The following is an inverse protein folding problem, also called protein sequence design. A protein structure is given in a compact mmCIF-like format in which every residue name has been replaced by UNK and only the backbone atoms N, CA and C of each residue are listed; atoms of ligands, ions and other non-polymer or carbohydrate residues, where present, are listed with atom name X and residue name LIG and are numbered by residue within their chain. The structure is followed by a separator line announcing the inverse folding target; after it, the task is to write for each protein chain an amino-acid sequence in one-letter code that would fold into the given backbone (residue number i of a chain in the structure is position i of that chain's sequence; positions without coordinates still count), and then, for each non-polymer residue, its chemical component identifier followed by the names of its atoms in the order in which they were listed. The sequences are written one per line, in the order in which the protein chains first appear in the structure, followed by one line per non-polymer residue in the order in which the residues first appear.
data_IF_918509747014
#
_entry.id   IF_918509747014
#
_cell.length_a   1.000
_cell.length_b   1.000
_cell.length_c   1.000
_cell.angle_alpha   90.00
_cell.angle_beta   90.00
_cell.angle_gamma   90.00
#
_symmetry.space_group_name_H-M   'P 1'
#
loop_
_entity.id
_entity.type
_entity.pdbx_description
1 polymer ?
#
# COMPACT_ATOMS: atom_id res chain seq x y z
N UNK A 1 16.37 60.46 21.47
CA UNK A 1 16.17 59.75 22.85
C UNK A 1 15.03 58.95 22.51
N UNK A 2 14.85 57.62 22.06
CA UNK A 2 13.98 56.85 22.36
C UNK A 2 14.13 55.38 22.32
N UNK A 3 12.94 54.93 23.38
CA UNK A 3 13.31 54.14 24.01
C UNK A 3 12.42 52.78 23.31
N UNK A 4 13.16 51.85 23.35
CA UNK A 4 12.64 50.70 22.59
C UNK A 4 11.86 49.82 23.36
N UNK A 5 10.97 49.21 23.29
CA UNK A 5 10.29 48.31 24.43
C UNK A 5 10.86 46.60 23.82
N UNK A 6 11.01 46.31 25.56
CA UNK A 6 12.24 45.02 25.21
C UNK A 6 10.76 44.07 25.11
N UNK A 7 11.41 42.77 24.08
CA UNK A 7 9.77 41.96 23.94
C UNK A 7 10.08 40.84 24.27
N UNK A 8 9.21 40.62 25.36
CA UNK A 8 8.37 38.97 26.30
C UNK A 8 9.34 38.22 25.40
N UNK A 9 10.23 37.27 25.52
CA UNK A 9 10.55 36.07 25.51
C UNK A 9 9.74 34.97 25.85
N UNK A 10 8.42 35.08 25.55
CA UNK A 10 7.60 33.41 26.43
C UNK A 10 8.32 32.49 26.02
N UNK A 11 8.03 32.01 26.83
CA UNK A 11 9.45 30.24 26.84
C UNK A 11 8.23 29.43 25.97
N UNK A 12 8.58 28.12 25.61
CA UNK A 12 7.77 27.39 24.86
C UNK A 12 7.48 26.35 25.93
N UNK A 13 6.20 26.34 26.54
CA UNK A 13 5.31 25.09 27.36
C UNK A 13 5.97 23.54 26.83
N UNK A 14 6.74 23.39 27.71
CA UNK A 14 7.39 21.49 27.95
C UNK A 14 6.07 21.00 27.86
N UNK A 15 5.65 20.51 26.47
CA UNK A 15 4.15 19.43 26.55
C UNK A 15 4.53 18.49 27.29
N UNK A 16 3.70 18.04 28.40
CA UNK A 16 3.42 17.26 29.50
C UNK A 16 3.88 15.64 28.63
N UNK A 17 4.59 15.11 28.80
CA UNK A 17 4.67 13.61 28.35
C UNK A 17 3.65 13.17 29.47
N UNK A 18 2.52 12.64 29.43
CA UNK A 18 2.42 11.90 30.15
C UNK A 18 2.30 10.38 30.15
N UNK A 19 2.72 10.09 31.72
CA UNK A 19 3.68 9.02 31.19
C UNK A 19 2.03 7.73 31.55
N UNK A 20 1.98 6.55 30.82
CA UNK A 20 1.26 5.75 30.93
C UNK A 20 0.59 5.53 32.17
N UNK A 21 -0.50 5.50 32.41
CA UNK A 21 -1.42 4.89 34.06
C UNK A 21 -0.65 3.63 34.46
N UNK A 22 -0.14 3.74 35.67
CA UNK A 22 0.55 2.22 36.06
C UNK A 22 -0.86 1.39 36.37
N UNK A 23 -1.88 1.70 35.74
CA UNK A 23 -2.88 0.47 35.62
C UNK A 23 -3.94 0.44 34.44
N UNK A 24 -3.10 0.14 33.26
CA UNK A 24 -3.28 -0.12 31.98
C UNK A 24 -3.41 -1.39 31.96
N UNK A 25 -4.42 -2.38 31.78
CA UNK A 25 -4.43 -3.75 31.69
C UNK A 25 -3.39 -4.36 30.66
N UNK A 26 -2.61 -5.54 31.53
CA UNK A 26 -1.27 -6.39 30.55
C UNK A 26 -2.50 -6.52 30.09
N UNK A 27 -2.98 -7.21 28.48
CA UNK A 27 -3.37 -8.07 27.83
C UNK A 27 -2.27 -9.44 28.02
N UNK A 28 -3.11 -10.36 27.89
CA UNK A 28 -2.49 -11.94 27.25
C UNK A 28 -2.91 -12.72 26.78
N UNK A 29 -2.84 -13.79 26.29
CA UNK A 29 -3.36 -14.75 25.34
C UNK A 29 -4.62 -15.13 26.05
N UNK A 30 -4.75 -15.29 27.37
CA UNK A 30 -5.54 -15.85 27.92
C UNK A 30 -6.65 -14.56 28.65
N UNK A 31 -6.22 -13.24 28.14
CA UNK A 31 -6.98 -12.38 28.26
C UNK A 31 -6.59 -11.41 27.38
N UNK A 32 -7.56 -11.45 25.87
CA UNK A 32 -7.42 -10.73 24.61
C UNK A 32 -7.56 -9.05 25.20
N UNK A 33 -7.17 -8.26 24.45
CA UNK A 33 -7.83 -6.73 24.50
C UNK A 33 -9.00 -7.07 23.63
N UNK A 34 -10.06 -6.12 24.43
CA UNK A 34 -11.13 -5.72 23.43
C UNK A 34 -10.70 -5.70 21.92
N UNK A 35 -11.89 -5.81 21.02
CA UNK A 35 -11.51 -6.01 19.84
C UNK A 35 -12.25 -4.69 19.20
N UNK A 36 -11.91 -3.33 19.18
CA UNK A 36 -12.33 -2.41 18.81
C UNK A 36 -13.36 -2.22 17.20
N UNK A 37 -14.08 -2.42 16.48
CA UNK A 37 -14.63 -2.29 15.75
C UNK A 37 -14.14 -1.07 14.85
N UNK A 38 -13.46 -0.75 13.61
CA UNK A 38 -13.28 0.26 13.10
C UNK A 38 -14.34 1.36 13.03
N UNK A 39 -13.94 2.69 13.58
CA UNK A 39 -14.64 3.81 13.17
C UNK A 39 -14.07 5.07 12.02
N UNK A 40 -14.83 5.84 12.00
CA UNK A 40 -14.00 6.82 11.14
C UNK A 40 -13.49 7.71 11.68
N UNK A 41 -13.06 7.67 12.91
CA UNK A 41 -12.14 8.42 13.46
C UNK A 41 -10.66 7.30 13.96
N UNK A 42 -11.28 6.37 13.49
CA UNK A 42 -9.60 5.48 14.35
C UNK A 42 -8.67 5.32 13.11
N UNK A 43 -9.01 5.74 11.91
CA UNK A 43 -7.76 6.13 10.79
C UNK A 43 -7.12 7.51 11.09
N UNK A 44 -7.80 8.90 11.24
CA UNK A 44 -7.22 9.51 11.71
C UNK A 44 -6.88 9.82 13.10
N UNK A 45 -6.91 9.22 14.08
CA UNK A 45 -6.23 8.82 15.01
C UNK A 45 -4.64 8.65 15.06
N UNK A 46 -4.81 7.51 14.38
CA UNK A 46 -3.41 7.00 13.75
C UNK A 46 -2.65 7.92 12.97
N UNK A 47 -2.87 8.76 12.60
CA UNK A 47 -2.26 9.82 11.83
C UNK A 47 -1.78 10.89 13.10
N UNK A 48 -2.23 10.80 14.26
CA UNK A 48 -1.72 11.86 15.15
C UNK A 48 -0.24 12.06 15.63
N UNK A 49 0.23 12.83 14.84
CA UNK A 49 1.84 12.54 15.48
C UNK A 49 3.04 11.93 14.57
N UNK A 50 2.52 11.52 13.64
CA UNK A 50 2.98 10.62 12.24
C UNK A 50 3.82 11.85 11.73
N UNK A 51 4.80 11.43 11.05
CA UNK A 51 5.60 12.38 9.73
C UNK A 51 4.95 12.35 8.59
N UNK A 52 4.91 13.88 8.73
CA UNK A 52 3.64 14.63 6.81
C UNK A 52 3.61 13.39 5.62
N UNK A 53 4.88 12.88 5.60
CA UNK A 53 4.71 12.02 4.29
C UNK A 53 3.85 10.89 4.72
N UNK A 54 4.16 10.44 5.93
CA UNK A 54 3.31 9.03 6.35
C UNK A 54 1.64 9.35 6.54
N UNK A 55 1.05 10.68 6.69
CA UNK A 55 0.09 11.25 6.17
C UNK A 55 -0.91 11.53 5.42
N UNK A 56 0.08 12.10 4.57
CA UNK A 56 -0.12 12.80 2.98
C UNK A 56 -0.06 12.09 1.39
N UNK A 57 0.83 11.01 1.54
CA UNK A 57 0.88 9.99 0.71
C UNK A 57 0.32 10.08 -0.56
N UNK A 58 -0.77 9.48 0.20
CA UNK A 58 -2.33 9.07 -0.52
C UNK A 58 -2.93 9.96 -1.46
N UNK A 59 -2.47 11.14 -0.85
CA UNK A 59 -3.08 12.54 -1.79
C UNK A 59 -2.51 12.93 -3.02
N UNK A 60 -1.26 12.66 -2.46
CA UNK A 60 -0.08 12.68 -3.59
C UNK A 60 -0.63 11.44 -4.72
N UNK A 61 -0.83 10.56 -4.68
CA UNK A 61 -1.45 9.50 -5.28
C UNK A 61 -2.71 10.05 -6.34
N UNK A 62 -3.28 10.59 -5.50
CA UNK A 62 -4.71 11.06 -6.29
C UNK A 62 -4.42 12.68 -7.37
N UNK A 63 -3.42 13.28 -7.30
CA UNK A 63 -3.04 14.03 -7.84
C UNK A 63 -2.03 13.30 -8.86
N UNK A 64 -1.44 12.43 -9.31
CA UNK A 64 -0.29 11.72 -9.71
C UNK A 64 -1.41 10.68 -10.74
N UNK A 65 -1.84 9.78 -10.21
CA UNK A 65 -3.00 8.92 -11.55
C UNK A 65 -3.37 9.76 -12.54
N UNK A 66 -4.03 11.10 -12.70
CA UNK A 66 -4.47 11.94 -13.96
C UNK A 66 -3.32 12.15 -14.57
N UNK A 67 -2.15 12.69 -13.53
CA UNK A 67 -0.47 13.05 -14.70
C UNK A 67 0.02 11.80 -15.24
N UNK A 68 0.01 10.54 -14.65
CA UNK A 68 0.63 9.64 -15.26
C UNK A 68 -0.43 8.83 -16.48
N UNK A 69 -1.71 8.88 -16.44
CA UNK A 69 -2.93 8.61 -17.72
C UNK A 69 -2.11 9.60 -18.51
N UNK A 70 -1.82 11.14 -18.43
CA UNK A 70 -1.47 12.11 -19.56
C UNK A 70 -0.15 11.50 -20.23
N UNK A 71 0.52 11.50 -19.51
CA UNK A 71 1.78 11.24 -19.64
C UNK A 71 2.01 9.85 -20.50
N UNK A 72 1.35 8.61 -20.27
CA UNK A 72 0.75 7.33 -21.03
C UNK A 72 0.37 7.73 -21.96
N UNK A 73 -1.08 8.77 -22.44
CA UNK A 73 -1.30 9.29 -23.42
C UNK A 73 -0.57 10.46 -24.38
N UNK A 74 0.86 10.68 -23.98
CA UNK A 74 1.29 11.66 -24.41
C UNK A 74 2.62 11.15 -25.01
N UNK A 75 2.90 9.63 -24.41
CA UNK A 75 4.35 9.30 -24.73
C UNK A 75 4.45 8.21 -25.58
N UNK A 76 2.91 7.47 -25.74
CA UNK A 76 3.06 6.42 -26.80
C UNK A 76 2.10 7.31 -27.73
N UNK A 77 2.70 6.86 -28.96
CA UNK A 77 2.14 7.38 -30.27
C UNK A 77 0.84 6.57 -30.75
N UNK A 78 -0.18 6.98 -31.05
CA UNK A 78 -1.19 6.79 -32.16
C UNK A 78 -2.15 6.51 -31.40
N UNK A 79 -3.56 5.58 -31.62
CA UNK A 79 -4.70 5.43 -31.47
C UNK A 79 -4.86 4.79 -29.83
N UNK A 80 -5.78 4.71 -29.38
CA UNK A 80 -5.94 4.40 -27.99
C UNK A 80 -5.77 2.68 -28.08
N UNK A 81 -6.41 2.51 -29.45
CA UNK A 81 -6.37 0.71 -29.84
C UNK A 81 -4.95 0.57 -29.64
N UNK A 82 -3.83 0.80 -30.23
CA UNK A 82 -2.56 0.59 -30.87
C UNK A 82 -1.81 0.82 -29.44
N UNK A 83 -2.15 1.95 -28.59
CA UNK A 83 -1.15 1.28 -27.47
C UNK A 83 -1.64 0.85 -26.51
N UNK A 84 -3.27 0.22 -26.18
CA UNK A 84 -3.29 -0.61 -25.83
C UNK A 84 -2.42 -2.03 -26.13
N UNK A 85 -2.83 -1.68 -27.47
CA UNK A 85 -1.36 -2.85 -27.65
C UNK A 85 -0.23 -3.22 -27.35
N UNK A 86 0.49 -1.79 -27.00
CA UNK A 86 1.86 -1.62 -26.55
C UNK A 86 1.92 -2.65 -24.90
N UNK A 87 3.03 -3.26 -25.28
CA UNK A 87 3.31 -3.86 -23.44
C UNK A 87 3.27 -2.98 -22.37
N UNK A 88 4.65 -1.66 -23.08
CA UNK A 88 4.93 -0.72 -21.85
C UNK A 88 3.60 -0.32 -21.19
N UNK A 89 3.46 0.08 -22.52
CA UNK A 89 2.12 1.17 -21.89
C UNK A 89 0.92 0.48 -21.32
N UNK A 90 0.97 -0.42 -21.42
CA UNK A 90 0.05 -1.68 -20.63
C UNK A 90 0.58 -1.81 -18.92
N UNK A 91 1.96 -1.56 -18.91
CA UNK A 91 3.03 -2.21 -17.50
C UNK A 91 2.65 -0.67 -17.02
N UNK A 92 3.10 0.45 -17.44
CA UNK A 92 2.89 1.78 -16.94
C UNK A 92 1.38 1.75 -16.37
N UNK A 93 0.42 1.87 -17.27
CA UNK A 93 -1.16 1.62 -16.48
C UNK A 93 -1.23 0.71 -14.96
N UNK A 94 -0.93 -0.40 -14.69
CA UNK A 94 -0.14 -1.00 -13.23
C UNK A 94 -0.14 0.48 -12.14
N UNK A 95 0.65 0.80 -12.39
CA UNK A 95 1.09 1.53 -11.36
C UNK A 95 0.27 2.40 -11.19
N UNK A 96 -0.09 3.57 -12.58
CA UNK A 96 -1.58 4.22 -12.56
C UNK A 96 -2.67 4.19 -11.61
N UNK A 97 -3.19 3.13 -12.08
CA UNK A 97 -4.12 2.33 -11.48
C UNK A 97 -4.15 2.16 -9.88
N UNK A 98 -2.94 1.83 -9.79
CA UNK A 98 -2.91 1.55 -8.31
C UNK A 98 -2.42 2.89 -7.94
N UNK A 99 -2.56 4.01 -7.95
CA UNK A 99 -2.35 5.42 -7.68
C UNK A 99 -3.65 5.81 -7.71
N UNK A 100 -4.84 5.43 -8.25
CA UNK A 100 -6.15 5.56 -7.98
C UNK A 100 -6.72 5.00 -6.77
N UNK A 101 -6.18 3.13 -7.13
CA UNK A 101 -6.52 2.33 -5.85
C UNK A 101 -6.50 2.89 -4.57
N UNK A 102 -5.22 3.62 -4.58
CA UNK A 102 -4.55 3.82 -3.11
C UNK A 102 -5.07 4.87 -2.55
N UNK A 103 -5.41 5.86 -3.20
CA UNK A 103 -6.69 7.06 -3.21
C UNK A 103 -7.90 6.59 -2.24
N UNK A 104 -8.21 5.47 -2.42
CA UNK A 104 -9.77 4.80 -1.47
C UNK A 104 -9.20 4.00 -0.81
N UNK A 105 -8.22 3.60 -0.91
CA UNK A 105 -7.55 2.75 0.24
C UNK A 105 -7.21 3.43 1.37
N UNK A 106 -6.61 4.39 1.03
CA UNK A 106 -5.86 5.26 2.45
C UNK A 106 -6.21 6.47 2.24
N UNK A 107 -6.60 7.03 1.11
CA UNK A 107 -6.86 8.52 1.27
C UNK A 107 -8.30 8.91 2.08
N UNK A 108 -9.25 8.69 0.98
CA UNK A 108 -10.99 8.63 1.57
C UNK A 108 -11.79 7.10 1.41
N UNK A 109 -12.07 6.17 1.88
CA UNK A 109 -12.79 5.05 0.91
C UNK A 109 -14.22 5.53 0.60
N UNK A 110 -14.93 4.20 0.03
CA UNK A 110 -16.27 3.98 -0.34
C UNK A 110 -17.54 5.12 0.73
N UNK A 111 -17.11 5.07 2.04
CA UNK A 111 -17.52 5.44 3.49
C UNK A 111 -17.55 7.24 3.73
N UNK A 112 -16.17 7.55 2.53
CA UNK A 112 -15.45 8.55 3.43
C UNK A 112 -14.89 8.51 4.43
N UNK A 113 -14.49 7.79 4.67
CA UNK A 113 -13.68 7.43 5.85
C UNK A 113 -12.11 7.89 5.51
N UNK A 114 -11.54 8.83 6.24
CA UNK A 114 -9.94 8.87 5.77
C UNK A 114 -8.99 7.29 6.36
N UNK A 115 -8.16 7.42 5.99
CA UNK A 115 -7.39 6.47 6.24
C UNK A 115 -7.86 4.85 7.00
N UNK A 116 -8.76 4.53 6.85
CA UNK A 116 -9.57 3.16 7.40
C UNK A 116 -8.92 1.86 6.52
N UNK A 117 -8.41 1.92 6.17
CA UNK A 117 -7.21 0.45 5.69
C UNK A 117 -6.82 0.27 6.40
N UNK A 118 -6.01 1.01 7.55
CA UNK A 118 -5.18 0.19 8.10
C UNK A 118 -5.77 -0.52 9.60
N UNK A 119 -6.71 0.06 10.21
CA UNK A 119 -7.62 -0.22 11.21
C UNK A 119 -8.65 -1.19 10.50
N UNK A 120 -8.98 -1.42 9.42
CA UNK A 120 -9.43 -2.47 9.02
C UNK A 120 -8.47 -3.67 8.75
N UNK A 121 -7.82 -3.57 8.39
CA UNK A 121 -6.58 -4.66 7.99
C UNK A 121 -6.35 -5.18 9.06
N UNK A 122 -5.84 -4.58 10.21
CA UNK A 122 -5.89 -4.87 11.92
C UNK A 122 -6.43 -5.74 12.66
N UNK A 123 -8.04 -5.27 12.23
CA UNK A 123 -8.99 -5.72 12.76
C UNK A 123 -9.88 -6.97 12.18
N UNK A 124 -9.35 -7.33 10.80
CA UNK A 124 -9.84 -8.20 10.22
C UNK A 124 -8.95 -9.67 9.96
N UNK A 125 -7.71 -8.94 9.33
CA UNK A 125 -6.38 -9.35 8.80
C UNK A 125 -5.72 -9.72 9.06
N UNK A 126 -5.24 -9.01 10.30
CA UNK A 126 -4.21 -8.79 11.02
C UNK A 126 -3.78 -10.07 12.05
N UNK A 127 -5.24 -10.55 12.95
CA UNK A 127 -5.08 -11.53 13.67
C UNK A 127 -5.08 -13.04 13.18
N UNK A 128 -5.41 -13.32 12.45
CA UNK A 128 -4.66 -14.48 11.12
C UNK A 128 -3.48 -14.51 10.63
N UNK A 129 -2.74 -13.30 10.30
CA UNK A 129 -1.59 -13.27 10.06
C UNK A 129 -0.48 -13.09 11.15
N UNK A 130 -1.06 -12.49 12.07
CA UNK A 130 0.16 -12.08 12.93
C UNK A 130 -0.72 -11.93 14.76
N UNK A 131 -0.82 -13.64 15.23
CA UNK A 131 -1.51 -13.74 15.96
C UNK A 131 -0.95 -12.56 17.54
N UNK A 132 0.50 -12.10 17.54
CA UNK A 132 0.07 -11.13 18.38
C UNK A 132 -0.57 -9.83 18.37
N UNK A 133 -1.70 -9.69 17.49
CA UNK A 133 -2.44 -8.46 17.23
C UNK A 133 -3.73 -9.02 18.37
N UNK A 134 -4.15 -10.38 18.76
CA UNK A 134 -4.57 -10.34 19.82
C UNK A 134 -4.58 -10.17 21.14
N UNK A 135 -3.16 -10.32 21.43
CA UNK A 135 -2.44 -9.54 22.50
C UNK A 135 -2.30 -8.39 22.45
N UNK A 136 -2.15 -7.58 21.35
CA UNK A 136 -1.62 -6.07 21.98
C UNK A 136 -3.38 -5.46 21.57
N UNK A 137 -4.28 -6.05 20.93
CA UNK A 137 -5.87 -5.54 20.59
C UNK A 137 -5.41 -5.26 18.82
N UNK A 138 -6.59 -5.19 18.30
CA UNK A 138 -6.52 -5.23 16.96
C UNK A 138 -6.26 -3.77 16.56
N UNK A 139 -6.31 -2.79 17.10
CA UNK A 139 -6.06 -1.31 16.43
C UNK A 139 -4.45 -0.87 17.09
N UNK A 140 -4.07 -1.92 17.49
CA UNK A 140 -2.47 -1.78 17.99
C UNK A 140 -1.99 -2.96 17.26
N UNK A 141 -2.27 -3.95 16.06
CA UNK A 141 -1.16 -4.31 15.37
C UNK A 141 -0.63 -4.05 14.99
N UNK A 142 -0.09 -4.91 14.58
CA UNK A 142 1.50 -4.36 13.97
C UNK A 142 1.63 -3.56 12.43
N UNK A 143 0.66 -3.00 11.75
CA UNK A 143 0.21 -2.26 10.66
C UNK A 143 0.41 -0.78 10.70
N UNK A 144 1.62 -0.56 10.55
CA UNK A 144 1.49 1.24 11.82
C UNK A 144 1.29 2.21 9.76
N UNK A 145 1.34 3.36 10.04
CA UNK A 145 1.19 4.19 9.21
C UNK A 145 2.53 3.89 8.26
N UNK A 146 3.69 4.44 8.65
CA UNK A 146 4.56 4.19 8.10
C UNK A 146 5.26 2.94 7.32
N UNK A 147 4.42 2.04 8.13
CA UNK A 147 4.68 0.13 7.12
C UNK A 147 3.47 0.72 5.72
N UNK A 148 2.48 1.31 5.94
CA UNK A 148 1.24 1.75 5.07
C UNK A 148 1.91 2.45 4.32
N UNK A 149 3.08 3.44 4.56
CA UNK A 149 3.91 4.27 4.00
C UNK A 149 4.49 3.54 2.91
N UNK A 150 5.66 2.89 3.26
CA UNK A 150 6.54 1.70 2.69
C UNK A 150 6.33 0.88 1.72
N UNK A 151 5.30 0.00 2.53
CA UNK A 151 4.05 -0.52 1.26
C UNK A 151 4.38 -0.04 0.02
N UNK A 152 3.25 1.31 -0.22
CA UNK A 152 2.67 1.51 -1.06
C UNK A 152 3.55 2.51 -2.20
N UNK A 153 4.43 3.35 -1.55
CA UNK A 153 5.64 4.25 -1.88
C UNK A 153 6.48 2.86 -2.41
N UNK A 154 7.42 2.07 -1.63
CA UNK A 154 8.39 1.81 -2.31
C UNK A 154 8.02 0.52 -2.80
N UNK A 155 6.93 0.06 -2.80
CA UNK A 155 7.11 -1.29 -4.14
C UNK A 155 6.31 -1.10 -5.56
N UNK A 156 5.39 0.47 -4.88
CA UNK A 156 4.02 0.86 -6.31
C UNK A 156 5.14 1.82 -7.02
N UNK A 157 5.28 2.70 -5.85
CA UNK A 157 5.61 4.26 -6.58
C UNK A 157 7.42 3.65 -7.19
N UNK A 158 7.94 3.48 -6.58
CA UNK A 158 9.42 2.88 -6.83
C UNK A 158 9.65 2.01 -7.77
N UNK A 159 9.14 0.80 -6.81
CA UNK A 159 9.38 -0.54 -7.71
C UNK A 159 8.93 -0.95 -9.25
N UNK A 160 7.53 -0.12 -9.24
CA UNK A 160 6.33 -0.16 -10.69
C UNK A 160 7.34 0.44 -11.43
N UNK A 161 7.60 1.44 -11.01
CA UNK A 161 8.51 2.43 -11.85
C UNK A 161 9.89 2.12 -12.52
N UNK A 162 10.48 1.60 -11.56
CA UNK A 162 12.01 1.75 -12.04
C UNK A 162 11.89 0.10 -12.82
N UNK A 163 10.98 -1.07 -12.62
CA UNK A 163 10.67 -2.28 -13.31
C UNK A 163 10.24 -1.63 -14.71
N UNK A 164 9.84 -0.53 -14.46
CA UNK A 164 8.87 -0.09 -15.93
C UNK A 164 10.03 0.78 -16.95
N UNK A 165 11.17 1.60 -16.34
CA UNK A 165 12.37 2.27 -16.69
C UNK A 165 13.12 0.83 -17.21
N UNK A 166 13.39 0.31 -16.19
CA UNK A 166 14.28 -0.64 -16.92
C UNK A 166 14.33 -1.72 -18.21
N UNK A 167 12.65 -1.99 -18.07
CA UNK A 167 12.04 -2.88 -18.98
C UNK A 167 12.23 -2.36 -20.82
N UNK A 168 11.87 -0.83 -20.27
CA UNK A 168 12.30 0.29 -21.44
C UNK A 168 13.45 -0.17 -22.05
N UNK A 169 14.20 -0.01 -21.46
CA UNK A 169 15.97 0.27 -21.26
C UNK A 169 16.26 -0.84 -22.16
N UNK A 170 16.20 -2.22 -21.48
CA UNK A 170 16.31 -3.45 -21.73
C UNK A 170 15.72 -3.63 -23.03
N UNK A 171 14.28 -3.24 -23.88
CA UNK A 171 13.79 -4.46 -25.05
C UNK A 171 13.45 -5.79 -24.15
N UNK A 172 13.01 -5.98 -25.61
CA UNK A 172 12.83 -7.35 -25.88
C UNK A 172 11.97 -7.85 -24.74
N UNK A 173 12.27 -9.19 -24.52
CA UNK A 173 11.71 -10.04 -23.13
C UNK A 173 11.19 -9.52 -22.03
N UNK A 174 11.89 -8.46 -21.75
CA UNK A 174 11.72 -7.13 -20.58
C UNK A 174 10.22 -6.35 -20.87
N UNK A 175 10.25 -6.41 -21.86
CA UNK A 175 8.62 -5.56 -22.17
C UNK A 175 7.57 -6.33 -20.98
N UNK A 176 7.51 -7.46 -20.84
CA UNK A 176 6.44 -8.00 -20.32
C UNK A 176 6.74 -8.03 -18.50
N UNK A 177 8.28 -7.56 -18.17
CA UNK A 177 8.23 -7.30 -16.64
C UNK A 177 6.98 -6.15 -15.97
N UNK A 178 6.63 -5.06 -16.47
CA UNK A 178 5.63 -4.68 -15.98
C UNK A 178 4.33 -5.15 -16.30
N UNK A 179 4.01 -5.85 -17.26
CA UNK A 179 2.87 -6.92 -17.05
C UNK A 179 2.09 -7.88 -15.96
N UNK A 180 3.59 -8.40 -15.49
CA UNK A 180 3.81 -9.89 -14.26
C UNK A 180 3.57 -8.42 -12.88
N UNK A 181 3.51 -7.28 -13.68
CA UNK A 181 3.31 -6.33 -11.73
C UNK A 181 1.56 -6.33 -11.94
N UNK A 182 0.63 -6.25 -13.09
CA UNK A 182 -0.62 -6.51 -12.73
C UNK A 182 -1.08 -7.93 -11.56
N UNK A 183 0.15 -8.68 -11.69
CA UNK A 183 -0.15 -9.88 -10.48
C UNK A 183 -0.49 -9.69 -9.32
N UNK A 184 0.45 -8.47 -8.96
CA UNK A 184 -0.05 -8.11 -7.54
C UNK A 184 -1.32 -7.06 -7.40
N UNK A 185 -0.90 -6.37 -8.40
CA UNK A 185 -2.65 -5.34 -8.63
C UNK A 185 -3.56 -6.26 -8.22
N UNK A 186 -3.92 -7.44 -9.17
CA UNK A 186 -5.11 -8.69 -8.82
C UNK A 186 -4.94 -9.18 -7.89
N UNK A 187 -3.83 -9.47 -7.05
CA UNK A 187 -4.26 -10.72 -5.86
C UNK A 187 -4.54 -9.48 -4.84
N UNK A 188 -3.69 -8.34 -4.76
CA UNK A 188 -4.34 -7.49 -3.72
C UNK A 188 -5.46 -7.30 -3.68
N UNK A 189 -6.00 -6.96 -5.49
CA UNK A 189 -7.46 -6.64 -5.55
C UNK A 189 -8.31 -7.29 -4.66
N UNK A 190 -8.05 -8.65 -5.26
CA UNK A 190 -8.77 -9.79 -5.08
C UNK A 190 -8.98 -10.47 -3.34
N UNK A 191 -7.75 -10.62 -3.21
CA UNK A 191 -7.39 -11.37 -1.26
C UNK A 191 -6.96 -10.23 -0.56
N UNK A 192 -6.58 -9.01 -1.10
CA UNK A 192 -6.70 -7.87 -0.31
C UNK A 192 -7.48 -6.90 0.56
N UNK A 193 -9.01 -6.70 -0.66
CA UNK A 193 -9.95 -6.59 -0.62
C UNK A 193 -11.11 -6.69 -1.17
N UNK A 194 -11.55 -7.43 -2.09
CA UNK A 194 -12.84 -7.84 -2.43
C UNK A 194 -13.40 -9.74 -1.73
N UNK A 195 -12.15 -10.49 -1.03
CA UNK A 195 -11.95 -11.55 -0.02
C UNK A 195 -12.91 -11.08 1.27
N UNK A 196 -11.99 -9.49 1.86
CA UNK A 196 -12.35 -9.28 3.04
C UNK A 196 -13.48 -8.65 3.10
N UNK A 197 -14.14 -8.18 1.80
CA UNK A 197 -15.30 -7.56 1.59
C UNK A 197 -16.27 -8.48 1.90
N UNK A 198 -16.05 -9.72 1.47
CA UNK A 198 -17.38 -10.55 1.32
C UNK A 198 -17.39 -11.61 2.55
N UNK A 199 -16.54 -11.44 3.06
CA UNK A 199 -16.01 -12.18 4.46
C UNK A 199 -16.66 -11.55 5.63
N UNK A 200 -16.52 -10.04 6.11
CA UNK A 200 -16.26 -9.46 6.78
C UNK A 200 -16.89 -7.97 6.86
N UNK A 201 -17.49 -7.60 5.40
CA UNK A 201 -17.76 -6.48 4.97
C UNK A 201 -16.90 -5.82 4.74
N UNK A 202 -17.58 -4.14 4.29
CA UNK A 202 -16.60 -3.41 3.46
C UNK A 202 -15.51 -3.01 3.71
N UNK A 203 -14.72 -3.51 2.93
CA UNK A 203 -12.76 -3.22 3.04
C UNK A 203 -12.68 -1.60 2.18
N UNK A 204 -11.69 -1.07 2.50
CA UNK A 204 -11.29 0.04 2.01
C UNK A 204 -10.62 -0.23 0.84
N UNK A 205 -10.62 0.37 -0.50
CA UNK A 205 -10.29 -0.49 -1.50
C UNK A 205 -10.74 -1.28 -2.29
N UNK A 206 -12.21 -1.38 -2.13
CA UNK A 206 -12.62 -2.58 -2.67
C UNK A 206 -13.46 -2.21 -3.90
N UNK A 207 -13.82 -0.48 -4.06
CA UNK A 207 -14.16 -0.54 -4.84
C UNK A 207 -13.59 -0.54 -6.46
N UNK A 208 -12.69 0.20 -5.66
CA UNK A 208 -11.41 0.27 -7.04
C UNK A 208 -10.66 -1.18 -7.23
N UNK A 209 -10.42 -1.70 -6.47
CA UNK A 209 -10.10 -3.45 -7.10
C UNK A 209 -11.28 -3.60 -7.77
N UNK A 210 -12.60 -3.62 -7.65
CA UNK A 210 -13.41 -4.36 -8.24
C UNK A 210 -13.79 -3.55 -9.38
N UNK A 211 -13.72 -2.26 -9.86
CA UNK A 211 -13.77 -1.21 -10.94
C UNK A 211 -12.55 -1.26 -11.81
N UNK A 212 -11.11 -1.66 -11.14
CA UNK A 212 -10.01 -1.13 -12.04
C UNK A 212 -8.69 -2.65 -11.58
N UNK A 213 -8.61 -2.65 -10.32
CA UNK A 213 -7.25 -3.45 -10.34
C UNK A 213 -7.37 -5.04 -10.87
N UNK A 214 -8.84 -5.79 -10.14
CA UNK A 214 -9.02 -7.39 -10.79
C UNK A 214 -9.99 -6.90 -12.35
N UNK A 215 -10.82 -6.24 -12.75
CA UNK A 215 -10.72 -6.55 -14.19
C UNK A 215 -9.65 -6.28 -15.49
N UNK A 216 -8.96 -5.17 -14.81
CA UNK A 216 -7.47 -4.48 -16.07
C UNK A 216 -6.20 -5.79 -15.48
N UNK A 217 -6.21 -6.43 -14.43
CA UNK A 217 -5.34 -7.17 -14.35
C UNK A 217 -5.98 -9.10 -15.36
N UNK A 218 -7.20 -9.16 -14.98
CA UNK A 218 -7.27 -10.44 -15.97
C UNK A 218 -7.44 -10.14 -17.42
N UNK A 219 -7.89 -8.56 -17.78
CA UNK A 219 -8.04 -8.34 -19.14
C UNK A 219 -5.72 -8.03 -19.68
N UNK A 220 -5.17 -7.83 -18.40
CA UNK A 220 -3.50 -8.02 -19.26
C UNK A 220 -3.39 -9.51 -18.54
N UNK A 221 -3.24 -10.19 -17.99
CA UNK A 221 -3.39 -12.09 -18.28
C UNK A 221 -3.80 -12.95 -19.65
N UNK A 222 -4.41 -11.90 -20.21
CA UNK A 222 -4.92 -12.55 -21.35
C UNK A 222 -4.04 -12.23 -22.62
N UNK A 223 -3.18 -11.71 -22.39
CA UNK A 223 -2.60 -10.68 -23.67
C UNK A 223 -1.29 -12.23 -24.09
N UNK A 224 -1.05 -12.74 -23.52
CA UNK A 224 0.39 -13.76 -23.71
C UNK A 224 0.09 -15.17 -23.29
N UNK A 225 -1.33 -15.49 -23.21
CA UNK A 225 -1.80 -17.28 -22.99
C UNK A 225 -1.62 -17.50 -21.31
N UNK A 226 -2.58 -18.85 -20.84
CA UNK A 226 -2.38 -19.15 -19.29
C UNK A 226 -1.06 -19.55 -18.64
N UNK A 227 0.18 -19.37 -19.14
CA UNK A 227 1.17 -19.59 -18.50
C UNK A 227 1.56 -18.54 -18.12
N UNK A 228 1.06 -17.40 -18.82
CA UNK A 228 1.90 -15.88 -18.65
C UNK A 228 0.63 -15.51 -17.19
N UNK A 229 -0.23 -15.79 -17.71
CA UNK A 229 -1.24 -15.59 -16.83
C UNK A 229 -1.02 -16.21 -15.53
N UNK A 230 -0.30 -17.10 -15.12
CA UNK A 230 -0.18 -17.92 -14.06
C UNK A 230 1.24 -17.53 -13.30
N UNK A 231 2.10 -17.18 -14.44
CA UNK A 231 3.26 -16.11 -13.92
C UNK A 231 3.31 -14.90 -13.24
N UNK A 232 1.95 -14.29 -13.48
CA UNK A 232 1.51 -12.82 -13.05
C UNK A 232 0.72 -13.33 -11.75
N UNK A 233 -0.31 -14.13 -11.70
CA UNK A 233 -0.71 -14.38 -10.62
C UNK A 233 0.25 -15.34 -9.39
N UNK A 234 1.45 -15.58 -9.88
CA UNK A 234 2.49 -16.38 -8.82
C UNK A 234 3.17 -15.18 -8.45
N UNK A 235 3.65 -14.06 -9.54
CA UNK A 235 4.53 -12.75 -9.09
C UNK A 235 3.47 -11.99 -7.90
N UNK A 236 1.87 -12.19 -7.85
CA UNK A 236 1.73 -11.43 -7.10
C UNK A 236 1.17 -12.08 -5.68
N UNK A 237 1.18 -13.37 -5.12
CA UNK A 237 1.23 -14.30 -4.25
C UNK A 237 2.40 -14.12 -3.91
N UNK A 238 3.74 -14.22 -4.68
CA UNK A 238 4.88 -13.98 -4.08
C UNK A 238 4.98 -13.00 -3.46
N UNK A 239 4.70 -11.81 -3.94
CA UNK A 239 5.12 -10.56 -3.70
C UNK A 239 4.25 -10.28 -1.87
N UNK A 240 3.10 -10.63 -2.07
CA UNK A 240 2.31 -10.37 -0.96
C UNK A 240 2.87 -11.66 0.32
N UNK A 241 3.24 -12.84 0.67
CA UNK A 241 3.62 -13.70 1.34
C UNK A 241 4.88 -13.25 1.52
N UNK A 242 6.15 -12.91 0.80
CA UNK A 242 6.97 -12.47 0.84
C UNK A 242 7.36 -10.98 2.16
N UNK A 243 6.29 -9.90 1.28
CA UNK A 243 6.23 -8.85 2.44
C UNK A 243 6.05 -8.77 2.70
N UNK A 244 4.20 -8.83 3.29
CA UNK A 244 3.06 -8.79 4.07
C UNK A 244 3.33 -10.34 5.55
N UNK A 245 3.30 -11.27 4.86
CA UNK A 245 3.11 -12.35 5.91
C UNK A 245 4.59 -12.71 6.23
N UNK A 246 5.53 -12.99 5.57
CA UNK A 246 7.39 -12.95 6.04
C UNK A 246 7.90 -12.21 6.52
N UNK A 247 7.75 -11.32 5.58
CA UNK A 247 8.62 -9.53 6.09
C UNK A 247 8.16 -8.82 7.32
N UNK A 248 6.62 -8.69 7.76
CA UNK A 248 6.20 -8.53 8.77
C UNK A 248 6.28 -8.85 9.75
N UNK A 249 6.39 -10.35 9.81
CA UNK A 249 6.70 -11.44 10.84
C UNK A 249 8.07 -11.91 11.49
N UNK A 250 9.19 -11.36 10.65
CA UNK A 250 10.50 -11.11 10.86
C UNK A 250 10.62 -9.83 11.27
N UNK A 251 10.34 -9.19 10.72
CA UNK A 251 10.23 -7.56 11.30
C UNK A 251 9.91 -7.54 12.82
N UNK A 252 8.97 -8.25 13.34
CA UNK A 252 7.95 -8.22 14.73
C UNK A 252 9.03 -9.21 15.48
N UNK A 253 9.17 -10.26 15.02
CA UNK A 253 9.76 -11.76 15.55
C UNK A 253 11.64 -10.60 16.21
N UNK A 254 12.09 -10.32 14.90
CA UNK A 254 13.16 -10.03 15.79
C UNK A 254 13.38 -8.49 15.83
N UNK A 255 12.82 -7.50 16.14
CA UNK A 255 12.36 -6.26 16.34
C UNK A 255 13.40 -5.17 15.44
N UNK A 256 12.95 -5.43 13.89
CA UNK A 256 13.59 -5.26 12.67
C UNK A 256 13.20 -3.71 12.21
N UNK A 257 13.87 -2.38 11.92
CA UNK A 257 12.81 -1.12 11.57
C UNK A 257 12.21 -1.83 10.07
N UNK A 258 10.85 -0.94 10.37
CA UNK A 258 10.10 -0.82 9.39
C UNK A 258 10.76 -0.87 7.94
N UNK A 259 12.03 -0.32 7.69
CA UNK A 259 12.75 -0.13 6.31
C UNK A 259 13.34 -1.48 5.84
N UNK A 260 13.50 -2.39 6.59
CA UNK A 260 13.51 -4.06 6.40
C UNK A 260 12.54 -4.66 5.47
N UNK A 261 11.07 -4.31 5.50
CA UNK A 261 10.34 -4.41 4.63
C UNK A 261 10.05 -3.89 3.47
N UNK A 262 10.54 -2.17 3.27
CA UNK A 262 10.36 -1.66 2.68
C UNK A 262 11.84 -2.24 1.06
N UNK A 263 12.76 -2.80 1.85
CA UNK A 263 13.77 -3.68 0.77
C UNK A 263 13.07 -4.58 0.20
N UNK A 264 12.36 -5.64 1.25
CA UNK A 264 11.44 -6.68 0.57
C UNK A 264 10.11 -6.57 -0.60
N UNK A 265 9.83 -5.18 0.04
CA UNK A 265 8.53 -4.35 -1.45
C UNK A 265 9.49 -4.37 -2.73
N UNK A 266 10.61 -3.52 -2.37
CA UNK A 266 11.57 -3.13 -3.75
C UNK A 266 12.13 -4.37 -3.81
N UNK A 267 12.62 -5.34 -3.58
CA UNK A 267 13.04 -6.68 -4.30
C UNK A 267 12.15 -7.57 -5.02
N UNK A 268 10.51 -7.16 -4.26
CA UNK A 268 9.37 -8.14 -5.08
C UNK A 268 8.62 -7.84 -6.19
N UNK A 269 8.80 -6.34 -5.66
CA UNK A 269 7.89 -5.42 -6.97
C UNK A 269 8.76 -5.29 -7.84
N UNK A 270 10.28 -5.18 -8.26
CA UNK A 270 10.98 -5.00 -9.15
C UNK A 270 12.00 -5.79 -9.74
N UNK A 271 12.73 -6.32 -8.10
CA UNK A 271 13.99 -7.11 -9.10
C UNK A 271 12.91 -8.55 -9.50
N UNK A 272 12.16 -9.29 -8.96
CA UNK A 272 11.14 -10.49 -9.20
C UNK A 272 10.90 -10.15 -10.56
N UNK A 273 10.01 -9.22 -10.79
CA UNK A 273 9.29 -9.09 -11.92
C UNK A 273 10.17 -9.20 -13.01
N UNK A 274 11.36 -8.39 -13.25
CA UNK A 274 12.95 -8.39 -14.22
C UNK A 274 12.91 -9.86 -14.37
N UNK A 275 13.42 -10.68 -13.33
CA UNK A 275 14.00 -11.95 -13.38
C UNK A 275 12.93 -13.01 -14.00
N UNK A 276 11.38 -12.68 -13.78
CA UNK A 276 10.75 -13.34 -14.31
C UNK A 276 10.86 -13.07 -15.97
N UNK A 277 10.77 -11.82 -16.24
CA UNK A 277 10.78 -11.41 -17.60
C UNK A 277 12.22 -11.99 -18.07
N UNK A 278 13.55 -12.22 -17.62
CA UNK A 278 14.59 -12.16 -17.96
C UNK A 278 14.85 -13.26 -18.19
#
# INVERSE_FOLDING_TARGET
RSARPLASLARPARAAVSLPSAMAPVYTHANPAPNPVPTKESGPALLVGVPWMDANWMYISCVVCPISLLVICLAFKGSLKEKLKNPYAVGWLSTTFYFMHQAEEHALDFRGWHYAFVPGFNYAVGPVLFPICDILGHDHCPITPRLGTYINVVAIWIGFSVTMVIAHCKGGKYAYAGIVNWGMSFVNGVFGHLVPWILAGYNSGAVQSLLFLVPFGLWAFTRDGPKFALACIANGLIFHMASFGIGITVMLKFNLPPEFDAVLCFVFSCIVPLAIAG
#
